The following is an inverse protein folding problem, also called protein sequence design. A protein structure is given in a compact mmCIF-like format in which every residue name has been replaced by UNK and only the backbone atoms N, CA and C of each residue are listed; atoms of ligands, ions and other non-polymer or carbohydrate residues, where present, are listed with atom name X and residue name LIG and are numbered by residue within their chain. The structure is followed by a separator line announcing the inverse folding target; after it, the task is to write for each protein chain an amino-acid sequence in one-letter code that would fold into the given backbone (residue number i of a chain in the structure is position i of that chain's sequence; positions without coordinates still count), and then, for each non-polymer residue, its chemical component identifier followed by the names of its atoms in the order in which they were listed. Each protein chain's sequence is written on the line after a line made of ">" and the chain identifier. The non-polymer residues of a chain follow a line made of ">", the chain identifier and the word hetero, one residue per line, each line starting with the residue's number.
data_IF_799104168403
#
_entry.id   IF_799104168403
#
_cell.length_a   1.000
_cell.length_b   1.000
_cell.length_c   1.000
_cell.angle_alpha   90.00
_cell.angle_beta   90.00
_cell.angle_gamma   90.00
#
_symmetry.space_group_name_H-M   'P 1'
#
loop_
_entity.id
_entity.type
_entity.pdbx_description
1 polymer ?
#
# COMPACT_ATOMS: atom_id res chain seq x y z
N UNK A 1 12.99 29.36 -0.37
CA UNK A 1 13.00 27.90 -1.36
C UNK A 1 13.25 27.04 -0.27
N UNK A 2 11.99 25.85 0.28
CA UNK A 2 11.36 25.04 0.67
C UNK A 2 12.39 23.66 0.25
N UNK A 3 13.63 22.89 0.91
CA UNK A 3 14.23 21.84 0.67
C UNK A 3 12.94 21.38 0.61
N UNK A 4 12.86 20.40 -0.56
CA UNK A 4 11.86 19.19 -0.51
C UNK A 4 12.26 17.86 -0.04
N UNK A 5 11.41 18.14 1.46
CA UNK A 5 11.90 16.96 2.45
C UNK A 5 11.37 15.37 1.39
N UNK A 6 12.73 14.31 2.10
CA UNK A 6 12.17 12.91 1.43
C UNK A 6 10.87 12.16 1.99
N UNK A 7 10.06 12.05 1.16
CA UNK A 7 9.26 11.60 2.00
C UNK A 7 8.50 10.20 0.87
N UNK A 8 8.04 8.74 1.37
CA UNK A 8 8.13 7.78 0.55
C UNK A 8 6.59 7.59 0.67
N UNK A 9 6.29 6.82 -0.69
CA UNK A 9 4.95 6.48 -0.82
C UNK A 9 5.37 4.88 -1.06
N UNK A 10 4.64 4.05 0.22
CA UNK A 10 4.50 2.79 0.38
C UNK A 10 3.42 2.05 0.25
N UNK A 11 3.34 1.17 -0.93
CA UNK A 11 2.33 0.20 -1.29
C UNK A 11 2.19 -1.06 -0.69
N UNK A 12 1.13 -1.68 0.27
CA UNK A 12 1.25 -2.78 0.83
C UNK A 12 0.32 -3.58 0.53
N UNK A 13 0.58 -4.62 -0.18
CA UNK A 13 0.03 -5.66 -1.13
C UNK A 13 -0.06 -7.60 -0.48
N UNK A 14 -0.87 -8.31 -0.58
CA UNK A 14 -0.98 -9.82 0.58
C UNK A 14 -2.41 -10.01 0.19
N UNK A 15 -2.97 -11.26 0.27
CA UNK A 15 -3.88 -12.04 0.41
C UNK A 15 -4.87 -11.14 1.25
N UNK A 16 -6.44 -11.60 1.20
CA UNK A 16 -7.13 -11.32 2.61
C UNK A 16 -6.71 -12.52 3.94
N UNK A 17 -6.92 -11.60 4.88
CA UNK A 17 -5.65 -12.71 6.11
C UNK A 17 -4.47 -12.71 6.30
N UNK A 18 -3.99 -11.78 5.54
CA UNK A 18 -2.29 -11.92 5.55
C UNK A 18 -2.00 -11.01 6.97
N UNK A 19 -2.88 -10.42 6.95
CA UNK A 19 -2.43 -9.20 8.17
C UNK A 19 -1.51 -7.97 8.15
N UNK A 20 -1.83 -7.53 6.97
CA UNK A 20 -1.29 -5.95 6.43
C UNK A 20 -1.79 -4.57 7.50
N UNK A 21 -3.00 -5.33 7.83
CA UNK A 21 -3.01 -3.78 9.25
C UNK A 21 -2.19 -3.79 10.37
N UNK A 22 -1.96 -4.88 11.08
CA UNK A 22 -1.06 -5.14 11.68
C UNK A 22 0.31 -4.85 11.21
N UNK A 23 1.02 -5.20 10.27
CA UNK A 23 2.20 -4.64 9.80
C UNK A 23 2.18 -3.40 9.52
N UNK A 24 1.48 -2.83 9.27
CA UNK A 24 1.59 -1.18 8.62
C UNK A 24 1.01 -0.31 10.16
N UNK A 25 0.35 -0.66 11.13
CA UNK A 25 0.51 -0.29 12.27
C UNK A 25 1.92 -0.42 13.20
N UNK A 26 2.97 -0.92 12.72
CA UNK A 26 3.45 -1.87 13.16
C UNK A 26 4.94 -0.76 12.71
N UNK A 27 4.63 -1.01 11.23
CA UNK A 27 5.66 0.10 10.38
C UNK A 27 5.13 1.62 10.48
N UNK A 28 4.43 1.89 10.86
CA UNK A 28 3.75 3.44 10.83
C UNK A 28 4.04 3.92 12.50
N UNK A 29 4.36 3.47 13.58
CA UNK A 29 5.05 3.59 14.49
C UNK A 29 6.77 3.62 14.72
N UNK A 30 7.05 2.83 14.00
CA UNK A 30 8.16 2.21 14.11
C UNK A 30 9.18 3.13 13.20
N UNK A 31 8.55 3.02 11.76
CA UNK A 31 9.66 4.63 10.77
C UNK A 31 8.90 6.13 10.52
N UNK A 32 7.98 6.35 11.69
CA UNK A 32 6.83 7.34 11.29
C UNK A 32 6.49 7.57 10.20
N UNK A 33 5.52 6.62 9.76
CA UNK A 33 4.69 6.81 8.41
C UNK A 33 3.40 6.70 9.07
N UNK A 34 2.65 7.39 7.88
CA UNK A 34 0.89 7.34 7.92
C UNK A 34 0.58 6.35 7.52
N UNK A 35 -0.36 5.57 8.46
CA UNK A 35 -1.17 4.92 7.73
C UNK A 35 -2.98 4.93 7.33
N UNK A 36 -2.71 5.03 6.13
CA UNK A 36 -3.88 4.80 4.88
C UNK A 36 -4.39 3.21 4.47
N UNK A 37 -5.61 2.84 5.02
CA UNK A 37 -6.61 2.04 4.41
C UNK A 37 -7.26 2.04 3.88
N UNK A 38 -7.45 1.54 2.16
CA UNK A 38 -8.51 2.29 1.12
C UNK A 38 -9.77 2.26 1.90
N UNK A 39 -9.60 0.78 2.38
CA UNK A 39 -11.47 0.23 2.79
C UNK A 39 -11.71 1.18 3.57
N UNK A 40 -10.88 1.30 4.65
CA UNK A 40 -11.47 2.18 5.79
C UNK A 40 -11.78 3.72 5.26
N UNK A 41 -11.02 4.29 4.31
CA UNK A 41 -11.08 5.75 3.62
C UNK A 41 -12.14 5.72 3.11
N UNK A 42 -12.22 4.96 1.95
CA UNK A 42 -14.06 4.81 1.46
C UNK A 42 -15.31 4.37 2.17
N UNK A 43 -15.15 3.35 3.45
CA UNK A 43 -16.36 3.14 4.33
C UNK A 43 -16.41 5.26 5.23
N UNK A 44 -15.31 5.73 5.34
CA UNK A 44 -15.98 7.00 6.11
C UNK A 44 -15.97 7.63 4.99
N UNK A 45 -15.57 8.09 3.68
CA UNK A 45 -16.12 8.77 2.79
C UNK A 45 -17.88 8.47 2.33
N UNK A 46 -18.04 7.23 2.46
CA UNK A 46 -19.64 7.06 2.30
C UNK A 46 -20.23 7.45 3.25
N UNK A 47 -20.15 7.13 5.03
CA UNK A 47 -20.26 7.67 5.79
C UNK A 47 -21.22 9.21 6.01
N UNK A 48 -19.84 10.25 5.08
CA UNK A 48 -20.44 11.36 5.54
C UNK A 48 -20.96 11.82 3.90
N UNK A 49 -20.72 10.68 2.92
CA UNK A 49 -22.07 10.94 1.58
C UNK A 49 -22.33 9.99 1.21
N UNK A 50 -23.16 9.82 1.91
CA UNK A 50 -24.33 8.55 1.93
C UNK A 50 -25.25 8.60 0.57
N UNK A 51 -26.20 10.27 0.30
CA UNK A 51 -26.44 10.35 -0.39
C UNK A 51 -25.99 10.43 -2.27
N UNK A 52 -24.54 10.24 -2.47
CA UNK A 52 -24.30 10.33 -3.82
C UNK A 52 -24.36 8.80 -4.53
N UNK A 53 -24.50 9.24 -5.79
CA UNK A 53 -24.24 8.15 -6.57
C UNK A 53 -23.38 7.16 -6.19
N UNK A 54 -21.99 7.52 -6.53
CA UNK A 54 -20.58 6.92 -5.88
C UNK A 54 -20.54 6.10 -4.66
N UNK A 55 -21.84 6.67 -3.41
CA UNK A 55 -20.87 5.87 -2.11
C UNK A 55 -22.47 4.76 -1.98
N UNK A 56 -22.93 4.53 -3.13
CA UNK A 56 -23.64 3.38 -3.38
C UNK A 56 -23.21 2.15 -4.16
N UNK A 57 -22.23 2.61 -5.27
CA UNK A 57 -21.32 1.85 -5.74
C UNK A 57 -19.95 1.36 -5.19
N UNK A 58 -19.83 2.53 -4.57
CA UNK A 58 -18.82 2.13 -3.14
C UNK A 58 -18.73 0.99 -2.27
N UNK A 59 -20.69 1.30 -1.84
CA UNK A 59 -21.06 0.12 -1.10
C UNK A 59 -21.10 -1.08 -1.72
N UNK A 60 -22.19 -1.13 -3.23
CA UNK A 60 -21.46 -2.69 -3.38
C UNK A 60 -20.56 -3.14 -3.79
N UNK A 61 -19.30 -2.33 -4.28
CA UNK A 61 -18.05 -3.01 -3.94
C UNK A 61 -17.61 -3.53 -2.94
N UNK A 62 -17.67 -2.83 -1.94
CA UNK A 62 -17.03 -3.59 -0.50
C UNK A 62 -18.39 -4.73 0.00
N UNK A 63 -19.47 -4.99 -0.29
CA UNK A 63 -20.05 -5.47 -0.10
C UNK A 63 -20.40 -7.14 -0.64
N UNK A 64 -20.70 -6.37 -1.62
CA UNK A 64 -20.68 -7.85 -3.03
C UNK A 64 -19.42 -8.18 -4.36
N UNK A 65 -18.42 -7.46 -3.67
CA UNK A 65 -16.82 -7.68 -4.17
C UNK A 65 -16.86 -7.07 -5.38
N UNK A 66 -15.03 -6.79 -6.14
CA UNK A 66 -15.18 -6.42 -6.70
C UNK A 66 -13.99 -5.19 -7.22
N UNK A 67 -13.71 -4.77 -7.87
CA UNK A 67 -12.52 -3.01 -8.19
C UNK A 67 -13.22 -2.21 -8.18
N UNK A 68 -13.15 -0.94 -7.44
CA UNK A 68 -13.37 0.01 -7.72
C UNK A 68 -12.44 0.76 -9.04
N UNK A 69 -12.69 1.35 -10.05
CA UNK A 69 -12.26 1.96 -11.15
C UNK A 69 -11.18 2.41 -10.58
N UNK A 70 -9.84 2.95 -11.16
CA UNK A 70 -8.67 3.61 -11.01
C UNK A 70 -9.43 5.20 -11.07
N UNK A 71 -9.91 5.93 -11.81
CA UNK A 71 -10.89 6.73 -11.54
C UNK A 71 -11.43 7.58 -10.47
N UNK A 72 -11.89 6.15 -9.69
CA UNK A 72 -13.04 6.72 -8.19
C UNK A 72 -12.01 6.30 -7.53
N UNK A 73 -10.71 5.69 -7.59
CA UNK A 73 -9.81 5.35 -6.35
C UNK A 73 -8.90 6.22 -6.18
N UNK A 74 -8.02 6.58 -7.37
CA UNK A 74 -6.90 7.50 -7.62
C UNK A 74 -7.26 8.89 -7.09
N UNK A 75 -8.18 9.81 -6.42
CA UNK A 75 -8.36 11.40 -6.16
C UNK A 75 -8.35 10.60 -4.79
N UNK A 76 -8.63 9.64 -3.94
CA UNK A 76 -8.56 9.02 -2.78
C UNK A 76 -7.26 9.01 -2.08
N UNK A 77 -6.60 8.00 -3.16
CA UNK A 77 -4.88 8.00 -2.59
C UNK A 77 -4.14 9.32 -2.57
N UNK A 78 -4.22 10.15 -3.72
CA UNK A 78 -3.60 11.63 -4.18
C UNK A 78 -4.28 12.06 -2.77
N UNK A 79 -5.34 12.77 -2.56
CA UNK A 79 -5.34 12.87 -1.03
C UNK A 79 -5.19 12.88 0.11
N UNK A 80 -4.84 11.55 -0.09
CA UNK A 80 -4.37 10.48 1.63
C UNK A 80 -3.07 10.84 1.26
N UNK A 81 -2.23 11.17 0.37
CA UNK A 81 -0.76 11.63 -0.15
C UNK A 81 -0.80 12.75 0.93
N UNK A 82 -1.49 13.74 0.10
CA UNK A 82 -1.35 15.47 0.41
C UNK A 82 -1.73 15.23 1.59
N UNK A 83 -2.60 14.57 2.17
CA UNK A 83 -2.90 14.96 3.76
C UNK A 83 -1.79 14.46 4.68
N UNK A 84 -1.06 13.25 4.44
CA UNK A 84 -0.29 12.84 5.23
C UNK A 84 1.11 13.75 5.09
N UNK A 85 1.51 14.28 3.60
CA UNK A 85 2.47 15.45 3.67
C UNK A 85 2.17 16.56 4.33
N UNK A 86 1.03 17.08 4.46
CA UNK A 86 0.98 18.28 5.28
C UNK A 86 0.19 18.22 6.64
N UNK A 87 0.27 17.25 7.24
CA UNK A 87 -0.20 16.67 8.40
C UNK A 87 0.13 17.60 9.83
N UNK A 88 -0.28 18.13 9.94
CA UNK A 88 0.68 18.86 12.05
C UNK A 88 0.72 17.82 12.62
N UNK A 89 1.83 18.47 12.70
CA UNK A 89 3.21 18.04 14.12
C UNK A 89 4.27 16.72 13.87
N UNK A 90 4.60 15.88 14.15
CA UNK A 90 5.77 15.21 14.00
C UNK A 90 6.00 15.26 12.28
N UNK A 91 6.74 14.94 11.63
CA UNK A 91 7.12 15.31 10.46
C UNK A 91 7.18 13.85 10.17
N UNK A 92 5.97 13.14 9.23
CA UNK A 92 6.17 12.02 8.66
C UNK A 92 7.30 11.34 7.86
N UNK A 93 7.77 10.90 7.61
CA UNK A 93 9.00 9.87 6.72
C UNK A 93 7.95 9.44 5.23
N UNK A 94 6.42 9.26 5.61
CA UNK A 94 6.39 8.91 4.04
C UNK A 94 4.93 8.05 4.40
N UNK A 95 4.10 7.61 3.88
CA UNK A 95 2.98 6.79 3.92
C UNK A 95 2.58 5.77 3.41
N UNK A 96 2.01 4.52 3.92
CA UNK A 96 2.00 3.50 4.04
C UNK A 96 0.25 2.84 3.31
N UNK A 97 0.12 2.92 2.33
CA UNK A 97 -0.98 2.32 1.06
C UNK A 97 -1.91 0.74 1.48
N UNK A 98 -2.69 0.72 2.01
CA UNK A 98 -3.42 -1.09 2.36
C UNK A 98 -4.08 -0.75 1.35
N UNK A 99 -4.16 -1.97 0.45
CA UNK A 99 -5.58 -2.25 -0.17
C UNK A 99 -5.03 -1.83 -1.87
N UNK A 100 -4.24 -1.07 -1.94
CA UNK A 100 -4.38 -0.55 -3.27
C UNK A 100 -2.82 -0.94 -4.10
N UNK A 101 -2.42 -1.10 -5.18
CA UNK A 101 -2.96 -1.85 -6.26
C UNK A 101 -3.84 -3.08 -6.11
N UNK A 102 -5.03 -3.52 -6.63
CA UNK A 102 -5.34 -4.64 -6.71
C UNK A 102 -5.50 -5.59 -7.49
N UNK A 103 -5.28 -4.80 -9.14
CA UNK A 103 -5.87 -5.12 -10.39
C UNK A 103 -4.73 -4.66 -11.23
N UNK A 104 -4.30 -4.91 -12.31
CA UNK A 104 -2.93 -4.15 -13.11
C UNK A 104 -3.95 -2.74 -13.66
N UNK A 105 -4.91 -2.88 -14.35
CA UNK A 105 -5.53 -1.65 -14.44
C UNK A 105 -5.38 -0.05 -13.53
N UNK A 106 -5.24 -0.34 -11.82
CA UNK A 106 -5.05 -0.17 -11.26
C UNK A 106 -4.06 1.00 -10.77
N UNK A 107 -2.56 -0.13 -11.10
CA UNK A 107 -1.27 0.07 -11.03
C UNK A 107 -0.96 0.75 -12.37
N UNK A 108 -1.58 0.59 -13.57
CA UNK A 108 -0.96 1.21 -15.44
C UNK A 108 -1.66 2.41 -14.48
N UNK A 109 -2.91 2.56 -14.17
CA UNK A 109 -3.53 4.15 -14.34
C UNK A 109 -2.73 4.91 -13.25
N UNK A 110 -2.84 4.55 -11.81
CA UNK A 110 -1.53 5.15 -11.02
C UNK A 110 -0.37 5.63 -11.47
N UNK A 111 -0.03 4.67 -12.46
CA UNK A 111 1.77 5.37 -12.79
C UNK A 111 1.54 6.87 -14.37
N UNK A 112 0.62 6.82 -14.23
CA UNK A 112 0.19 7.58 -15.48
C UNK A 112 -0.67 8.65 -14.46
N UNK A 113 -0.76 9.06 -13.54
CA UNK A 113 -2.07 9.54 -12.98
C UNK A 113 -1.05 11.39 -13.05
N UNK A 114 -1.99 12.01 -13.01
CA UNK A 114 -1.25 13.53 -13.32
C UNK A 114 -0.49 13.92 -11.73
N UNK A 115 -0.77 13.84 -10.76
CA UNK A 115 -0.58 14.04 -9.83
C UNK A 115 1.43 13.73 -8.72
N UNK A 116 1.34 12.31 -10.40
CA UNK A 116 3.04 11.53 -10.14
C UNK A 116 3.79 12.77 -10.39
N UNK A 117 4.01 13.66 -11.03
CA UNK A 117 4.46 15.03 -10.68
C UNK A 117 4.59 16.32 -10.27
N UNK A 118 3.52 16.15 -9.08
CA UNK A 118 3.33 17.58 -8.53
C UNK A 118 3.47 16.93 -7.23
N UNK A 119 3.78 15.80 -6.45
CA UNK A 119 3.93 15.50 -5.81
C UNK A 119 5.91 15.86 -5.33
N UNK A 120 5.65 16.85 -3.78
CA UNK A 120 7.15 17.32 -3.57
C UNK A 120 8.13 16.25 -2.89
N UNK A 121 8.19 15.02 -4.12
CA UNK A 121 9.00 14.11 -3.43
C UNK A 121 10.39 13.65 -4.24
N UNK A 122 10.90 15.33 -4.64
CA UNK A 122 11.00 15.99 -5.89
C UNK A 122 12.48 15.49 -6.79
N UNK A 123 12.70 16.21 -8.10
CA UNK A 123 13.84 16.94 -7.90
C UNK A 123 13.60 18.21 -8.08
N UNK A 124 14.21 19.02 -6.74
CA UNK A 124 14.00 20.70 -6.89
C UNK A 124 15.36 21.36 -7.69
N UNK A 125 15.47 21.71 -9.07
CA UNK A 125 16.35 22.26 -10.10
C UNK A 125 17.22 21.06 -10.87
N UNK A 126 16.63 21.03 -11.68
CA UNK A 126 17.88 20.83 -13.32
C UNK A 126 17.77 19.17 -13.56
N UNK A 127 17.13 18.91 -14.56
CA UNK A 127 17.97 17.93 -15.78
C UNK A 127 17.83 17.01 -15.14
N UNK A 128 16.89 15.90 -16.02
CA UNK A 128 17.56 14.57 -16.53
C UNK A 128 18.09 13.63 -15.66
N UNK A 129 17.22 13.11 -14.25
CA UNK A 129 17.48 11.85 -13.37
C UNK A 129 16.31 11.06 -13.52
N UNK A 130 16.26 10.42 -13.82
CA UNK A 130 15.45 9.12 -14.49
C UNK A 130 14.80 9.02 -13.22
N UNK A 131 13.21 9.89 -12.83
CA UNK A 131 12.21 9.63 -11.89
C UNK A 131 11.59 8.35 -11.73
N UNK A 132 11.73 7.87 -10.85
CA UNK A 132 11.10 6.75 -11.48
C UNK A 132 9.61 6.65 -10.71
N UNK A 133 8.70 6.16 -11.50
CA UNK A 133 7.01 6.58 -11.07
C UNK A 133 7.03 6.44 -9.67
N UNK A 134 6.15 6.65 -8.50
CA UNK A 134 5.74 5.99 -7.23
C UNK A 134 4.84 4.59 -8.03
N UNK A 135 4.70 3.83 -6.59
CA UNK A 135 5.19 3.93 -5.28
C UNK A 135 6.86 3.60 -5.67
N UNK A 136 7.94 4.34 -4.16
CA UNK A 136 8.90 4.05 -3.84
C UNK A 136 9.48 2.54 -3.21
N UNK A 137 8.74 1.42 -2.74
CA UNK A 137 8.69 0.69 -2.13
C UNK A 137 7.33 0.03 -1.85
N UNK A 138 7.37 -1.45 -2.17
CA UNK A 138 5.87 -2.20 -2.45
C UNK A 138 5.91 -3.69 -1.50
N UNK A 139 5.85 -3.00 0.02
CA UNK A 139 5.52 -4.15 0.91
C UNK A 139 4.79 -5.16 0.44
N UNK A 140 4.97 -6.85 0.54
CA UNK A 140 3.92 -7.90 0.22
C UNK A 140 4.64 -8.55 1.21
N UNK A 141 3.36 -9.25 1.51
CA UNK A 141 3.02 -9.84 2.74
C UNK A 141 2.68 -11.77 2.33
N UNK A 142 3.64 -12.27 2.03
CA UNK A 142 3.51 -13.73 1.51
C UNK A 142 3.03 -14.75 2.71
N UNK A 143 1.72 -15.33 2.62
CA UNK A 143 1.47 -16.26 3.90
C UNK A 143 0.51 -17.73 2.78
N UNK A 144 0.59 -18.16 3.65
CA UNK A 144 -0.26 -19.56 3.06
C UNK A 144 -2.11 -19.43 3.15
N UNK A 145 -2.63 -20.09 2.32
CA UNK A 145 -4.32 -19.98 1.83
C UNK A 145 -4.82 -20.06 3.40
N UNK A 146 -3.99 -21.50 4.01
CA UNK A 146 -4.51 -21.96 5.05
C UNK A 146 -4.26 -20.92 6.04
N UNK A 147 -3.27 -20.58 6.27
CA UNK A 147 -2.89 -19.41 7.36
C UNK A 147 -3.88 -18.06 7.10
N UNK A 148 -4.08 -17.90 5.51
CA UNK A 148 -4.62 -16.81 5.52
C UNK A 148 -6.28 -16.39 6.12
N UNK A 149 -6.81 -18.34 5.28
CA UNK A 149 -8.17 -18.54 6.02
C UNK A 149 -8.08 -18.69 7.25
N UNK A 150 -7.48 -19.46 7.95
CA UNK A 150 -7.63 -19.57 9.45
C UNK A 150 -7.79 -17.94 10.47
N UNK A 151 -6.42 -17.11 9.65
CA UNK A 151 -6.99 -15.78 10.33
C UNK A 151 -7.73 -15.13 9.98
N UNK A 152 -8.29 -15.14 8.83
CA UNK A 152 -9.82 -14.54 8.06
C UNK A 152 -10.94 -14.56 9.59
N UNK A 153 -11.12 -16.25 9.20
CA UNK A 153 -12.12 -16.84 10.25
C UNK A 153 -12.02 -16.06 11.66
N UNK A 154 -11.11 -16.36 12.24
CA UNK A 154 -10.41 -15.90 13.33
C UNK A 154 -10.46 -14.65 13.73
N UNK A 155 -10.96 -13.51 12.88
CA UNK A 155 -11.05 -12.14 13.33
C UNK A 155 -12.35 -11.61 13.76
N UNK A 156 -13.51 -12.50 13.49
CA UNK A 156 -14.43 -12.27 14.40
C UNK A 156 -15.02 -10.27 14.13
N UNK A 157 -14.40 -9.81 13.16
CA UNK A 157 -14.40 -8.26 13.23
C UNK A 157 -16.00 -7.95 12.17
N UNK A 158 -16.48 -9.05 11.37
CA UNK A 158 -17.81 -8.56 11.20
C UNK A 158 -18.81 -9.74 11.20
N UNK A 159 -19.77 -9.75 11.92
CA UNK A 159 -20.57 -10.87 12.12
C UNK A 159 -20.95 -11.59 10.77
N UNK A 160 -20.56 -10.82 9.37
CA UNK A 160 -20.88 -11.36 8.34
C UNK A 160 -20.06 -11.94 7.30
N UNK A 161 -18.14 -12.40 8.21
CA UNK A 161 -17.36 -12.98 7.71
C UNK A 161 -17.20 -14.47 7.67
N UNK A 162 -17.51 -14.84 6.28
CA UNK A 162 -17.82 -16.46 6.02
C UNK A 162 -16.54 -17.08 4.96
N UNK A 163 -16.68 -18.25 5.32
CA UNK A 163 -15.44 -19.26 4.43
C UNK A 163 -15.90 -18.42 3.18
N UNK A 164 -17.21 -18.55 2.53
CA UNK A 164 -17.36 -18.43 1.40
C UNK A 164 -16.99 -17.48 0.73
N UNK A 165 -17.22 -16.16 1.48
CA UNK A 165 -16.29 -14.72 1.80
C UNK A 165 -15.00 -14.55 1.32
N UNK A 166 -14.34 -15.47 2.40
CA UNK A 166 -12.53 -15.84 2.08
C UNK A 166 -12.39 -16.25 0.94
N UNK A 167 -12.78 -17.52 0.66
CA UNK A 167 -12.78 -17.96 -0.65
C UNK A 167 -12.78 -17.19 -1.92
N UNK A 168 -13.57 -16.35 -1.78
CA UNK A 168 -14.22 -15.48 -3.12
C UNK A 168 -13.33 -14.31 -3.25
N UNK A 169 -12.89 -13.67 -2.05
CA UNK A 169 -11.82 -12.60 -1.59
C UNK A 169 -10.18 -14.03 -2.19
N UNK A 170 -10.33 -14.32 -1.84
CA UNK A 170 -8.94 -15.30 -2.07
C UNK A 170 -8.91 -15.36 -3.53
N UNK A 171 -9.92 -15.84 -4.37
CA UNK A 171 -9.93 -15.95 -5.81
C UNK A 171 -9.70 -15.00 -6.53
N UNK A 172 -10.04 -13.74 -5.88
CA UNK A 172 -9.73 -12.58 -6.62
C UNK A 172 -8.97 -12.23 -6.54
N UNK A 173 -7.49 -12.60 -5.33
CA UNK A 173 -6.44 -11.87 -5.01
C UNK A 173 -5.58 -12.56 -5.96
N UNK A 174 -5.60 -14.06 -6.09
CA UNK A 174 -4.84 -15.05 -7.12
C UNK A 174 -4.75 -14.67 -8.25
N UNK A 175 -6.43 -13.89 -8.94
CA UNK A 175 -6.29 -14.38 -10.34
C UNK A 175 -6.29 -12.42 -10.66
N UNK A 176 -5.87 -11.37 -9.59
CA UNK A 176 -5.67 -10.17 -10.10
C UNK A 176 -4.96 -9.68 -9.50
N UNK A 177 -4.40 -9.62 -8.01
CA UNK A 177 -3.31 -9.07 -7.31
C UNK A 177 -2.09 -9.48 -7.48
N UNK A 178 -1.63 -11.00 -7.84
CA UNK A 178 -0.51 -11.85 -8.21
C UNK A 178 -0.02 -11.14 -9.09
N UNK A 179 -0.82 -10.72 -10.16
CA UNK A 179 -0.37 -10.07 -11.84
C UNK A 179 0.58 -8.48 -11.30
N UNK A 180 -0.43 -8.00 -10.34
CA UNK A 180 0.54 -6.77 -9.83
C UNK A 180 1.59 -6.77 -8.98
N UNK A 181 2.04 -7.93 -8.42
CA UNK A 181 3.14 -8.09 -7.54
C UNK A 181 3.88 -8.53 -8.24
N UNK A 182 3.89 -8.78 -9.61
CA UNK A 182 4.88 -9.73 -10.48
C UNK A 182 5.26 -8.72 -11.05
N UNK A 183 4.29 -7.27 -11.69
CA UNK A 183 5.08 -6.75 -12.07
C UNK A 183 5.37 -5.25 -10.95
N UNK A 184 5.44 -5.73 -9.85
CA UNK A 184 6.10 -4.56 -9.07
C UNK A 184 7.88 -5.57 -8.52
N UNK A 185 7.41 -6.68 -9.13
CA UNK A 185 9.24 -7.87 -8.45
C UNK A 185 9.90 -7.51 -9.39
N UNK A 186 9.15 -7.00 -10.87
CA UNK A 186 10.23 -6.97 -12.32
C UNK A 186 10.62 -5.15 -11.75
N UNK A 187 10.04 -4.67 -11.78
CA UNK A 187 10.60 -3.08 -11.32
C UNK A 187 11.13 -3.12 -10.28
N UNK A 188 11.72 -4.57 -9.45
CA UNK A 188 12.63 -3.86 -8.60
C UNK A 188 12.54 -3.27 -6.95
N UNK A 189 11.27 -3.09 -7.19
CA UNK A 189 10.80 -1.61 -5.88
C UNK A 189 10.06 -2.96 -5.25
N UNK A 190 9.73 -4.40 -5.32
CA UNK A 190 9.05 -5.26 -3.99
C UNK A 190 9.81 -5.87 -3.35
N UNK A 191 9.16 -6.13 -1.99
CA UNK A 191 9.91 -6.46 -0.45
C UNK A 191 9.02 -7.62 -0.11
N UNK A 192 9.37 -8.34 -0.25
CA UNK A 192 8.33 -9.91 0.10
C UNK A 192 8.83 -10.11 1.65
N UNK A 193 7.34 -10.36 2.32
CA UNK A 193 7.71 -10.34 3.91
C UNK A 193 7.38 -11.47 4.17
N UNK A 194 7.86 -13.00 4.82
CA UNK A 194 7.05 -14.11 5.33
C UNK A 194 5.97 -14.08 6.39
N UNK A 195 4.83 -13.97 6.60
CA UNK A 195 3.67 -13.89 7.18
C UNK A 195 3.55 -14.72 8.05
N UNK A 196 4.14 -16.40 7.77
CA UNK A 196 3.08 -17.71 8.54
C UNK A 196 3.26 -17.57 9.57
N UNK A 197 3.79 -17.01 10.66
CA UNK A 197 4.45 -17.40 11.79
C UNK A 197 2.96 -17.30 12.69
N UNK A 198 3.44 -17.16 14.06
CA UNK A 198 2.42 -16.21 15.07
C UNK A 198 2.87 -14.24 14.64
N UNK A 199 2.20 -13.78 15.49
CA UNK A 199 1.86 -12.14 15.18
C UNK A 199 3.53 -11.38 15.81
N UNK A 200 3.53 -12.22 16.97
CA UNK A 200 5.51 -11.59 17.24
C UNK A 200 6.31 -12.56 16.23
N UNK A 201 6.26 -13.25 16.01
CA UNK A 201 7.07 -13.95 15.06
C UNK A 201 7.39 -12.84 13.81
N UNK A 202 6.25 -13.12 13.33
CA UNK A 202 6.01 -12.15 11.99
C UNK A 202 6.15 -10.83 11.85
N UNK A 203 6.28 -9.97 12.87
CA UNK A 203 6.76 -8.74 13.01
C UNK A 203 8.68 -9.10 13.76
N UNK A 204 8.92 -9.94 14.01
CA UNK A 204 10.62 -10.03 14.26
C UNK A 204 10.98 -10.80 12.90
N UNK A 205 10.65 -11.15 12.04
CA UNK A 205 11.06 -11.84 10.51
C UNK A 205 10.96 -10.36 9.96
N UNK A 206 9.80 -9.66 9.94
CA UNK A 206 9.63 -8.37 9.48
C UNK A 206 10.54 -7.29 9.68
N UNK A 207 11.01 -7.19 10.65
CA UNK A 207 12.28 -6.26 11.31
C UNK A 207 13.53 -6.63 10.50
N UNK A 208 13.72 -7.87 10.46
CA UNK A 208 15.01 -8.61 9.78
C UNK A 208 14.80 -8.20 8.43
N UNK A 209 13.62 -8.55 7.84
CA UNK A 209 14.21 -8.34 6.27
C UNK A 209 13.93 -7.02 5.73
N UNK A 210 12.63 -6.12 6.54
CA UNK A 210 13.77 -4.81 6.25
C UNK A 210 15.10 -4.23 6.39
N UNK A 211 15.80 -4.82 7.29
CA UNK A 211 17.06 -4.39 7.82
C UNK A 211 18.15 -4.84 6.46
N UNK A 212 17.72 -5.84 6.41
CA UNK A 212 18.73 -6.69 5.27
C UNK A 212 18.26 -6.54 3.68
N UNK A 213 17.20 -6.03 3.46
CA UNK A 213 16.59 -5.15 2.41
C UNK A 213 17.02 -3.91 2.16
N UNK A 214 18.67 -4.01 1.21
CA UNK A 214 18.76 -2.50 0.34
C UNK A 214 18.08 -1.42 -0.19
N UNK A 215 17.03 -1.96 -0.74
CA UNK A 215 15.86 -0.93 -1.24
C UNK A 215 15.12 -0.02 0.04
N UNK A 216 14.75 -0.72 1.26
CA UNK A 216 14.16 -0.13 2.51
C UNK A 216 15.46 0.61 3.37
N UNK A 217 16.63 0.07 2.92
CA UNK A 217 17.30 1.00 4.03
C UNK A 217 18.51 2.31 3.27
N UNK A 218 18.03 2.44 1.83
CA UNK A 218 18.35 3.86 1.09
C UNK A 218 17.30 4.34 0.95
N UNK A 219 15.72 3.97 0.92
CA UNK A 219 14.51 4.71 1.13
C UNK A 219 14.44 5.60 2.14
N UNK A 220 14.16 4.30 3.45
CA UNK A 220 13.85 5.17 4.72
C UNK A 220 15.01 4.69 5.53
N UNK A 221 15.95 4.75 5.60
CA UNK A 221 17.65 5.05 6.47
C UNK A 221 17.86 5.93 5.55
N UNK A 222 18.60 6.20 4.84
CA UNK A 222 19.68 7.29 4.14
C UNK A 222 18.88 7.82 3.49
N UNK A 223 17.06 7.97 3.47
CA UNK A 223 16.72 9.00 2.35
C UNK A 223 17.35 9.47 1.27
N UNK A 224 18.07 8.70 0.41
CA UNK A 224 17.98 8.11 -0.95
C UNK A 224 16.69 7.75 -2.16
N UNK A 225 16.34 8.25 -2.60
CA UNK A 225 15.20 7.88 -3.90
C UNK A 225 15.51 7.69 -5.16
N UNK A 226 17.07 8.20 -5.60
CA UNK A 226 17.67 7.79 -6.89
C UNK A 226 18.31 6.57 -7.12
N UNK A 227 18.47 5.82 -8.11
CA UNK A 227 19.02 4.38 -8.62
C UNK A 227 20.32 4.76 -9.10
N UNK A 228 21.09 5.66 -8.67
CA UNK A 228 22.44 5.46 -9.45
C UNK A 228 23.05 3.99 -8.99
N UNK A 229 22.98 3.29 -9.89
CA UNK A 229 24.03 1.90 -9.37
C UNK A 229 25.58 2.49 -9.59
N UNK A 230 26.27 2.33 -8.94
CA UNK A 230 27.45 2.18 -9.00
C UNK A 230 28.10 1.07 -9.46
N UNK A 231 28.15 0.61 -10.75
CA UNK A 231 29.00 0.03 -11.18
C UNK A 231 30.20 0.51 -11.08
N UNK A 232 31.58 -0.07 -10.47
CA UNK A 232 32.78 -0.01 -9.96
C UNK A 232 32.97 -1.23 -10.40
#
# INVERSE_FOLDING_TARGET
>A
MSATRPFAVIFVLGAPGAGKGTICSHLGETYQLSHYSVGDGLRSWMRENRTSPLAVQIQDKLDNQGFLSSDDLNPFIEQAIKDALTKDGPKLRGILVDGFPRCVEQLETFDSWPFQDQLPLAAPNGGDLGVHPKPNIVVCLRITKQNAEARYLGRGRDSNDSREKFQRRFAEYEAETMAVEDAYRDRGVLIELDVNGTKEENLEQTRKTLRASGLWQRIMVEGQFSTQFVLS
#
